data_IF_990783619643
#
_entry.id   IF_990783619643
#
_cell.length_a   1.000
_cell.length_b   1.000
_cell.length_c   1.000
_cell.angle_alpha   90.00
_cell.angle_beta   90.00
_cell.angle_gamma   90.00
#
_symmetry.space_group_name_H-M   'P 1'
#
loop_
_entity.id
_entity.type
_entity.pdbx_description
1 polymer ?
#
# COMPACT_ATOMS: atom_id res chain seq x y z
N UNK A 1 -26.72 2.59 -16.11
CA UNK A 1 -25.70 1.24 -16.44
C UNK A 1 -24.23 2.33 -15.77
N UNK A 2 -24.61 1.81 -13.82
CA UNK A 2 -23.89 2.56 -13.08
C UNK A 2 -23.41 1.37 -12.39
N UNK A 3 -24.41 0.19 -12.12
CA UNK A 3 -23.91 -1.03 -11.39
C UNK A 3 -22.27 -1.75 -11.49
N UNK A 4 -22.56 -2.36 -13.12
CA UNK A 4 -21.54 -2.85 -13.52
C UNK A 4 -19.52 -2.02 -12.86
N UNK A 5 -19.64 -0.65 -13.29
CA UNK A 5 -18.15 0.08 -12.05
C UNK A 5 -18.31 -0.43 -10.86
N UNK A 6 -19.02 0.01 -10.22
CA UNK A 6 -18.98 -0.36 -9.11
C UNK A 6 -18.62 -1.91 -8.20
N UNK A 7 -19.60 -2.70 -8.60
CA UNK A 7 -18.97 -4.47 -8.80
C UNK A 7 -17.81 -4.83 -9.12
N UNK A 8 -16.91 -3.67 -10.33
CA UNK A 8 -15.70 -4.18 -10.98
C UNK A 8 -14.89 -3.60 -10.00
N UNK A 9 -14.79 -2.89 -9.69
CA UNK A 9 -14.13 -1.85 -8.81
C UNK A 9 -13.66 -2.21 -7.38
N UNK A 10 -15.16 -3.31 -6.71
CA UNK A 10 -14.77 -4.45 -5.63
C UNK A 10 -13.83 -5.37 -6.05
N UNK A 11 -14.18 -6.17 -7.11
CA UNK A 11 -13.44 -6.85 -7.14
C UNK A 11 -11.91 -6.85 -7.80
N UNK A 12 -11.46 -5.65 -8.21
CA UNK A 12 -10.22 -5.12 -8.14
C UNK A 12 -9.39 -5.23 -7.62
N UNK A 13 -10.19 -4.33 -6.42
CA UNK A 13 -10.08 -3.62 -4.80
C UNK A 13 -9.62 -5.18 -4.28
N UNK A 14 -10.68 -5.96 -4.04
CA UNK A 14 -10.59 -7.48 -3.62
C UNK A 14 -8.88 -8.35 -3.99
N UNK A 15 -8.97 -7.89 -5.36
CA UNK A 15 -7.68 -8.44 -6.16
C UNK A 15 -6.31 -8.20 -5.58
N UNK A 16 -6.22 -6.68 -5.18
CA UNK A 16 -5.22 -6.36 -5.08
C UNK A 16 -5.05 -6.15 -3.32
N UNK A 17 -5.94 -6.44 -2.58
CA UNK A 17 -6.05 -6.69 -1.18
C UNK A 17 -5.37 -8.50 -1.00
N UNK A 18 -5.86 -9.33 -2.09
CA UNK A 18 -5.10 -10.60 -1.84
C UNK A 18 -3.84 -10.71 -2.72
N UNK A 19 -3.19 -10.07 -3.61
CA UNK A 19 -2.21 -9.60 -3.16
C UNK A 19 -1.00 -8.46 -2.55
N UNK A 20 -1.26 -7.91 -2.30
CA UNK A 20 -0.91 -7.43 -0.85
C UNK A 20 -0.56 -8.42 0.10
N UNK A 21 -1.76 -8.90 0.53
CA UNK A 21 -1.20 -9.55 1.77
C UNK A 21 -0.39 -11.41 1.62
N UNK A 22 -0.20 -11.74 0.43
CA UNK A 22 0.44 -12.66 -0.29
C UNK A 22 1.76 -11.98 0.06
N UNK A 23 2.38 -10.43 -0.40
CA UNK A 23 3.29 -9.80 -0.12
C UNK A 23 4.04 -9.71 1.20
N UNK A 24 2.67 -9.75 1.71
CA UNK A 24 2.55 -9.58 3.29
C UNK A 24 3.27 -10.84 4.38
N UNK A 25 3.28 -11.84 4.00
CA UNK A 25 3.61 -13.37 3.95
C UNK A 25 2.61 -13.96 4.65
N UNK A 26 2.58 -15.11 4.88
CA UNK A 26 1.01 -16.47 4.99
C UNK A 26 0.70 -16.09 5.94
N UNK A 27 0.67 -15.21 7.31
CA UNK A 27 -0.46 -14.87 8.10
C UNK A 27 -0.93 -14.14 7.58
N UNK A 28 -0.78 -13.19 6.56
CA UNK A 28 -1.94 -12.34 6.36
C UNK A 28 -3.27 -12.74 4.99
N UNK A 29 -2.44 -14.03 4.99
CA UNK A 29 -3.26 -14.48 2.94
C UNK A 29 -5.04 -15.00 3.36
N UNK A 30 -5.29 -15.63 4.63
CA UNK A 30 -6.73 -15.59 4.72
C UNK A 30 -7.61 -14.34 5.96
N UNK A 31 -6.46 -12.86 5.64
CA UNK A 31 -7.31 -11.86 6.22
C UNK A 31 -8.29 -11.07 5.45
N UNK A 32 -9.51 -11.10 5.95
CA UNK A 32 -10.30 -9.94 5.09
C UNK A 32 -9.57 -8.75 5.22
N UNK A 33 -9.67 -7.68 3.97
CA UNK A 33 -9.25 -6.64 3.25
C UNK A 33 -9.62 -5.78 3.89
N UNK A 34 -10.60 -5.78 4.84
CA UNK A 34 -11.18 -4.55 5.92
C UNK A 34 -10.02 -4.40 7.26
N UNK A 35 -9.46 -5.74 7.46
CA UNK A 35 -8.26 -6.45 8.56
C UNK A 35 -6.77 -5.19 7.93
N UNK A 36 -6.86 -5.53 6.46
CA UNK A 36 -5.32 -5.04 5.67
C UNK A 36 -5.41 -4.09 5.67
N UNK A 37 -6.61 -3.18 5.18
CA UNK A 37 -6.64 -2.11 5.39
C UNK A 37 -6.68 -1.13 6.45
N UNK A 38 -7.32 -1.71 7.87
CA UNK A 38 -7.10 -0.58 8.94
C UNK A 38 -5.49 -1.21 9.31
N UNK A 39 -4.83 -2.11 9.08
CA UNK A 39 -3.63 -2.40 9.78
C UNK A 39 -2.57 -1.81 9.02
N UNK A 40 -2.70 -1.42 7.63
CA UNK A 40 -1.43 -1.20 6.69
C UNK A 40 -2.02 0.35 6.00
N UNK A 41 -3.09 0.62 5.58
CA UNK A 41 -3.23 1.55 4.65
C UNK A 41 -3.69 2.73 5.44
N UNK A 42 -4.56 2.13 6.97
CA UNK A 42 -5.35 3.06 7.41
C UNK A 42 -4.86 3.81 8.63
N UNK A 43 -3.39 4.33 7.94
CA UNK A 43 -2.81 4.92 9.34
C UNK A 43 -2.29 6.57 8.78
N UNK A 44 -1.77 7.56 9.73
CA UNK A 44 -1.71 8.45 9.44
C UNK A 44 -0.28 8.47 8.67
N UNK A 45 -0.07 9.19 7.77
CA UNK A 45 1.45 9.53 6.85
C UNK A 45 1.71 10.80 6.26
N UNK A 46 3.14 11.83 6.61
CA UNK A 46 3.66 12.73 6.20
C UNK A 46 3.59 12.44 4.74
N UNK A 47 3.09 13.25 3.82
CA UNK A 47 3.81 13.02 2.71
C UNK A 47 4.09 14.45 1.98
N UNK A 48 5.45 14.10 1.54
CA UNK A 48 6.61 14.84 0.94
C UNK A 48 6.86 14.95 -0.52
N UNK A 49 6.49 15.74 -1.29
CA UNK A 49 5.98 15.68 -2.74
C UNK A 49 7.22 16.54 -3.23
N UNK A 50 8.26 15.93 -3.65
CA UNK A 50 9.24 16.53 -4.36
C UNK A 50 9.19 16.93 -6.06
N UNK A 51 10.33 17.23 -6.70
CA UNK A 51 9.76 17.41 -8.51
C UNK A 51 10.18 16.14 -9.04
N UNK A 52 11.02 15.11 -8.50
CA UNK A 52 11.08 14.11 -8.93
C UNK A 52 11.00 12.92 -7.83
N UNK A 53 10.18 12.73 -6.58
CA UNK A 53 10.47 12.24 -5.89
C UNK A 53 8.85 12.54 -4.74
N UNK A 54 8.85 11.33 -4.58
CA UNK A 54 7.50 11.92 -3.40
C UNK A 54 7.81 10.41 -2.25
N UNK A 55 8.00 11.26 -1.38
CA UNK A 55 8.31 10.41 0.14
C UNK A 55 7.48 10.03 1.21
N UNK A 56 6.97 9.13 1.29
CA UNK A 56 5.64 8.51 2.60
C UNK A 56 6.39 8.10 3.82
N UNK A 57 6.15 9.51 4.86
CA UNK A 57 6.24 9.01 6.01
C UNK A 57 5.68 8.26 6.78
N UNK A 58 5.68 6.73 6.84
CA UNK A 58 4.62 6.30 7.82
C UNK A 58 5.28 6.38 9.47
N UNK A 59 4.06 6.74 9.93
CA UNK A 59 4.23 6.39 11.56
C UNK A 59 4.56 4.98 12.11
N UNK A 60 5.83 5.25 13.11
CA UNK A 60 5.89 4.02 13.79
C UNK A 60 4.51 2.98 13.97
N UNK A 61 4.36 1.86 13.87
CA UNK A 61 3.26 0.98 14.28
C UNK A 61 3.86 -0.50 14.21
N UNK A 62 3.28 -1.50 15.20
CA UNK A 62 3.88 -2.53 15.87
C UNK A 62 3.60 -3.58 14.26
N UNK A 63 2.77 -3.37 13.41
CA UNK A 63 2.74 -3.76 12.53
C UNK A 63 3.74 -3.36 10.88
N UNK A 64 4.46 -2.60 11.44
CA UNK A 64 5.15 -2.44 10.03
C UNK A 64 6.89 -2.91 10.18
N UNK A 65 7.03 -3.87 10.77
CA UNK A 65 7.83 -5.32 10.46
C UNK A 65 7.68 -5.82 9.00
N UNK A 66 6.14 -6.08 9.25
CA UNK A 66 5.73 -7.05 8.19
C UNK A 66 5.60 -6.08 6.94
N UNK A 67 5.88 -4.84 6.40
CA UNK A 67 5.90 -3.87 5.75
C UNK A 67 7.52 -3.97 4.93
N UNK A 68 8.32 -3.97 6.12
CA UNK A 68 9.54 -3.71 5.71
C UNK A 68 10.25 -5.52 5.60
N UNK A 69 9.37 -6.44 6.34
CA UNK A 69 9.70 -7.97 5.85
C UNK A 69 9.35 -8.13 4.04
N UNK A 70 8.23 -7.24 3.28
CA UNK A 70 7.78 -7.23 2.53
C UNK A 70 8.46 -6.60 1.46
N UNK A 71 9.54 -6.07 1.65
CA UNK A 71 10.55 -4.98 0.77
C UNK A 71 9.85 -3.85 0.42
N UNK A 72 8.50 -3.20 0.62
CA UNK A 72 7.94 -2.15 0.75
C UNK A 72 8.66 -0.62 1.49
N UNK A 73 9.91 -0.78 2.15
CA UNK A 73 10.20 0.11 3.04
C UNK A 73 11.26 0.41 1.69
N UNK A 74 11.57 1.37 1.49
CA UNK A 74 13.12 2.04 0.71
C UNK A 74 12.36 2.35 -0.77
N UNK A 75 12.91 2.53 -1.76
CA UNK A 75 12.57 2.89 -3.27
C UNK A 75 11.69 1.76 -4.11
N UNK A 76 10.48 2.01 -4.17
CA UNK A 76 9.60 1.56 -5.14
C UNK A 76 9.89 1.53 -6.62
N UNK A 77 11.22 2.19 -7.02
CA UNK A 77 10.42 2.44 -8.50
C UNK A 77 10.34 3.62 -9.04
N UNK A 78 10.31 3.76 -10.38
CA UNK A 78 9.58 5.19 -11.10
C UNK A 78 7.84 4.77 -11.17
N UNK A 79 7.34 5.38 -10.86
CA UNK A 79 5.52 5.16 -11.12
C UNK A 79 4.84 5.88 -12.06
N UNK A 80 4.91 5.59 -13.25
CA UNK A 80 4.35 6.40 -14.65
C UNK A 80 3.06 7.14 -14.72
N UNK A 81 2.16 6.14 -14.05
CA UNK A 81 1.20 7.05 -13.81
C UNK A 81 1.07 8.67 -12.74
N UNK A 82 2.38 8.31 -12.01
CA UNK A 82 2.67 9.28 -11.58
C UNK A 82 3.57 10.26 -11.72
N UNK A 83 4.04 10.28 -12.99
CA UNK A 83 4.50 11.48 -13.53
C UNK A 83 6.55 11.05 -13.93
N UNK A 84 6.17 9.66 -13.87
CA UNK A 84 7.80 8.73 -13.38
C UNK A 84 8.49 9.00 -11.95
N UNK A 85 7.66 9.42 -11.36
CA UNK A 85 8.52 10.13 -9.80
C UNK A 85 8.51 8.66 -8.91
N UNK A 86 9.47 9.01 -8.32
CA UNK A 86 10.46 7.94 -7.45
C UNK A 86 9.53 7.95 -6.19
N UNK A 87 8.80 6.59 -5.52
CA UNK A 87 8.32 6.70 -4.23
C UNK A 87 9.44 6.11 -3.14
N UNK A 88 9.37 6.38 -2.23
CA UNK A 88 10.09 5.79 -1.10
C UNK A 88 9.13 6.10 -0.51
N UNK A 89 8.89 5.06 0.69
CA UNK A 89 8.88 4.64 1.72
C UNK A 89 9.26 4.42 2.99
N UNK A 90 9.24 5.55 4.25
CA UNK A 90 9.99 5.11 5.21
C UNK A 90 9.65 5.74 6.56
N UNK A 91 9.70 4.95 7.58
CA UNK A 91 9.39 5.35 8.87
C UNK A 91 9.80 6.59 9.68
N UNK A 92 8.92 7.40 9.98
CA UNK A 92 9.02 8.46 11.19
C UNK A 92 9.59 7.58 12.83
#
# INVERSE_FOLDING_TARGET
>A
MRIDLDLQLTLIASTLYQVLAHRLGPRYQTCKCQTLFKKFVQAPATVISEKDQITVRLTRRAHNTELRAAGYVGPQGPISWLQDRNLILEYV
#
